data_IF_950530713592
#
_entry.id   IF_950530713592
#
_cell.length_a   1.000
_cell.length_b   1.000
_cell.length_c   1.000
_cell.angle_alpha   90.00
_cell.angle_beta   90.00
_cell.angle_gamma   90.00
#
_symmetry.space_group_name_H-M   'P 1'
#
loop_
_entity.id
_entity.type
_entity.pdbx_description
1 polymer ?
#
# COMPACT_ATOMS: atom_id res chain seq x y z
N UNK A 1 -1.52 -50.26 1.31
CA UNK A 1 -2.44 -49.78 1.28
C UNK A 1 -2.42 -48.59 2.16
N UNK A 2 -1.46 -48.43 3.41
CA UNK A 2 -1.06 -47.46 4.27
C UNK A 2 -0.78 -46.23 4.06
N UNK A 3 0.08 -46.29 2.23
CA UNK A 3 0.80 -45.62 2.21
C UNK A 3 0.44 -44.18 1.32
N UNK A 4 -0.87 -45.03 0.95
CA UNK A 4 -1.45 -44.08 -0.23
C UNK A 4 -2.66 -43.05 0.56
N UNK A 5 -3.34 -43.35 1.91
CA UNK A 5 -3.53 -42.70 2.59
C UNK A 5 -3.12 -41.02 2.69
N UNK A 6 -1.77 -41.20 3.47
CA UNK A 6 -0.82 -40.17 3.71
C UNK A 6 -0.41 -39.24 2.95
N UNK A 7 -0.57 -39.86 1.20
CA UNK A 7 -0.27 -38.77 0.42
C UNK A 7 -1.41 -38.38 0.06
N UNK A 8 -2.41 -38.55 0.34
CA UNK A 8 -4.16 -38.19 0.16
C UNK A 8 -4.12 -37.47 0.84
N UNK A 9 -3.50 -37.43 2.15
CA UNK A 9 -4.24 -36.05 3.36
C UNK A 9 -2.97 -35.36 3.12
N UNK A 10 -1.48 -34.99 2.72
CA UNK A 10 -1.11 -34.42 2.58
C UNK A 10 -1.49 -33.64 1.19
N UNK A 11 -1.85 -33.73 0.18
CA UNK A 11 -2.91 -33.45 -1.22
C UNK A 11 -3.67 -32.37 -0.59
N UNK A 12 -4.83 -33.21 0.24
CA UNK A 12 -6.13 -32.37 0.86
C UNK A 12 -5.63 -30.73 1.56
N UNK A 13 -4.36 -31.35 2.41
CA UNK A 13 -3.60 -29.91 3.46
C UNK A 13 -3.12 -29.14 2.79
N UNK A 14 -2.69 -29.29 1.56
CA UNK A 14 -1.85 -28.38 0.80
C UNK A 14 -3.27 -27.29 -0.44
N UNK A 15 -4.60 -28.46 -0.14
CA UNK A 15 -6.04 -27.93 -1.06
C UNK A 15 -6.54 -26.71 -0.37
N UNK A 16 -6.17 -26.70 0.70
CA UNK A 16 -6.96 -25.59 1.59
C UNK A 16 -5.80 -24.59 2.10
N UNK A 17 -4.79 -24.74 1.44
CA UNK A 17 -3.63 -23.60 1.55
C UNK A 17 -3.76 -22.60 0.16
N UNK A 18 -4.21 -23.33 -0.78
CA UNK A 18 -4.33 -22.37 -1.80
C UNK A 18 -5.82 -21.11 -2.26
N UNK A 19 -6.59 -21.01 -1.19
CA UNK A 19 -7.46 -19.65 -1.38
C UNK A 19 -7.09 -18.71 -0.84
N UNK A 20 -6.46 -17.90 -1.84
CA UNK A 20 -6.50 -16.53 -1.77
C UNK A 20 -7.48 -15.91 -0.75
N UNK A 21 -7.48 -14.93 0.01
CA UNK A 21 -8.35 -14.12 0.69
C UNK A 21 -9.88 -13.77 -0.39
N UNK A 22 -11.17 -13.70 0.15
CA UNK A 22 -12.09 -13.82 -0.83
C UNK A 22 -12.28 -12.16 -0.77
N UNK A 23 -13.25 -11.65 -1.55
CA UNK A 23 -12.85 -10.33 -1.94
C UNK A 23 -13.45 -9.51 -0.72
N UNK A 24 -14.60 -10.34 0.02
CA UNK A 24 -15.22 -9.40 1.25
C UNK A 24 -14.37 -9.43 2.46
N UNK A 25 -12.99 -10.52 2.44
CA UNK A 25 -12.26 -10.48 3.25
C UNK A 25 -10.97 -9.63 3.19
N UNK A 26 -10.83 -9.03 2.10
CA UNK A 26 -10.21 -8.24 1.28
C UNK A 26 -10.70 -6.90 1.74
N UNK A 27 -11.60 -6.47 1.14
CA UNK A 27 -12.54 -5.23 1.51
C UNK A 27 -12.15 -5.28 3.25
N UNK A 28 -12.99 -5.91 4.09
CA UNK A 28 -12.42 -5.99 5.27
C UNK A 28 -11.19 -5.63 5.74
N UNK A 29 -10.31 -6.29 5.13
CA UNK A 29 -8.74 -6.05 5.95
C UNK A 29 -8.52 -4.54 5.14
N UNK A 30 -9.19 -3.97 3.98
CA UNK A 30 -8.71 -2.75 3.77
C UNK A 30 -9.04 -1.33 4.59
N UNK A 31 -10.26 -1.97 5.15
CA UNK A 31 -11.44 -0.75 6.05
C UNK A 31 -10.94 -0.51 7.43
N UNK A 32 -9.79 -1.65 7.84
CA UNK A 32 -9.58 -1.59 9.31
C UNK A 32 -8.05 -1.06 9.22
N UNK A 33 -7.33 -0.64 7.88
CA UNK A 33 -6.42 0.41 7.56
C UNK A 33 -6.90 1.64 8.17
N UNK A 34 -5.69 2.23 9.17
CA UNK A 34 -6.26 3.14 9.95
C UNK A 34 -5.02 4.18 8.58
N UNK A 35 -4.35 3.85 7.80
CA UNK A 35 -4.03 4.70 6.50
C UNK A 35 -3.86 3.75 5.20
N UNK A 36 -4.03 4.37 4.09
CA UNK A 36 -3.77 3.60 3.09
C UNK A 36 -2.98 4.55 2.02
N UNK A 37 -1.73 3.47 1.75
CA UNK A 37 -0.75 3.95 0.89
C UNK A 37 -0.77 3.66 -0.69
N UNK A 38 -1.80 4.35 -1.41
CA UNK A 38 -1.79 4.13 -2.82
C UNK A 38 -0.67 3.81 -4.00
N UNK A 39 -0.04 3.38 -4.09
CA UNK A 39 1.24 3.66 -5.09
C UNK A 39 0.42 3.51 -7.20
N UNK A 40 0.36 4.73 -7.35
CA UNK A 40 -0.33 5.31 -8.68
C UNK A 40 0.20 5.97 -9.66
N UNK A 41 -0.20 6.24 -11.14
CA UNK A 41 -0.26 7.42 -11.39
C UNK A 41 -1.03 8.49 -11.50
N UNK A 42 -0.08 9.48 -10.73
CA UNK A 42 -1.29 10.67 -10.23
C UNK A 42 -1.01 11.46 -11.38
N UNK A 43 -2.25 11.22 -12.43
CA UNK A 43 -2.86 11.96 -13.46
C UNK A 43 -2.41 13.44 -13.22
N UNK A 44 -2.19 14.50 -14.01
CA UNK A 44 -2.32 15.77 -13.77
C UNK A 44 -1.43 16.91 -12.42
N UNK A 45 -0.26 15.80 -11.58
CA UNK A 45 0.25 16.06 -10.31
C UNK A 45 1.47 15.74 -10.76
N UNK A 46 2.65 16.50 -10.49
CA UNK A 46 3.92 15.71 -10.50
C UNK A 46 3.94 15.52 -9.16
N UNK A 47 3.53 15.51 -7.92
CA UNK A 47 3.33 15.42 -6.48
C UNK A 47 2.61 13.98 -5.94
N UNK A 48 2.70 13.61 -5.05
CA UNK A 48 2.11 13.09 -4.36
C UNK A 48 0.60 13.69 -3.50
N UNK A 49 -0.28 12.96 -3.44
CA UNK A 49 -1.56 13.35 -2.28
C UNK A 49 -1.84 12.71 -1.60
N UNK A 50 -2.47 13.41 0.09
CA UNK A 50 -2.93 12.79 1.00
C UNK A 50 -4.32 13.63 0.43
N UNK A 51 -5.29 12.48 1.01
CA UNK A 51 -6.78 12.55 0.86
C UNK A 51 -7.59 11.68 1.52
N UNK A 52 -8.44 12.00 2.48
CA UNK A 52 -8.98 11.48 3.95
C UNK A 52 -8.40 11.19 4.43
N UNK A 53 -8.14 9.25 4.50
CA UNK A 53 -6.76 8.64 5.29
C UNK A 53 -6.08 7.99 3.93
N UNK A 54 -5.73 8.61 2.66
CA UNK A 54 -5.21 7.48 1.46
C UNK A 54 -4.18 8.90 1.19
N UNK A 55 -2.71 8.29 1.53
CA UNK A 55 -1.93 8.75 0.53
C UNK A 55 -1.35 8.15 -0.71
N UNK A 56 -1.98 8.92 -1.97
CA UNK A 56 -1.95 8.28 -3.16
C UNK A 56 -0.34 8.95 -3.34
N UNK A 57 0.51 7.61 -3.77
CA UNK A 57 1.81 7.48 -4.00
C UNK A 57 2.15 8.08 -5.52
N UNK A 58 2.22 9.23 -6.27
CA UNK A 58 3.11 8.77 -7.35
C UNK A 58 4.17 8.44 -7.76
N UNK A 59 4.09 6.90 -8.43
CA UNK A 59 4.66 6.24 -8.99
C UNK A 59 5.65 6.89 -9.51
N UNK A 60 6.01 8.13 -10.27
CA UNK A 60 7.26 8.62 -10.71
C UNK A 60 8.05 8.77 -9.70
N UNK A 61 7.74 9.05 -8.07
CA UNK A 61 8.77 9.91 -7.21
C UNK A 61 8.95 8.16 -6.96
N UNK A 62 8.62 6.77 -6.89
CA UNK A 62 9.18 5.87 -6.38
C UNK A 62 10.04 4.81 -7.35
N UNK A 63 10.44 5.52 -8.52
CA UNK A 63 11.00 4.92 -9.57
C UNK A 63 12.40 5.66 -9.32
N UNK A 64 12.76 6.92 -8.92
CA UNK A 64 14.25 7.43 -8.18
C UNK A 64 14.54 6.04 -7.27
N UNK A 65 15.57 6.02 -6.99
CA UNK A 65 16.97 4.99 -6.55
C UNK A 65 16.92 6.17 -5.15
N UNK A 66 16.28 7.24 -4.68
CA UNK A 66 16.27 7.65 -3.51
C UNK A 66 14.74 8.28 -3.74
N UNK A 67 13.70 8.09 -2.62
CA UNK A 67 12.99 8.56 -2.46
C UNK A 67 11.89 9.73 -2.09
N UNK A 68 13.37 10.22 -1.81
CA UNK A 68 13.21 11.49 -0.96
C UNK A 68 13.95 12.41 -1.52
N UNK A 69 13.40 13.78 -2.22
CA UNK A 69 12.96 13.92 -1.33
C UNK A 69 11.17 14.24 -1.51
N UNK A 70 10.23 13.61 -1.27
CA UNK A 70 9.10 13.22 -1.31
C UNK A 70 7.93 14.82 -0.82
N UNK A 71 7.64 15.05 -2.14
CA UNK A 71 6.33 15.86 -2.17
C UNK A 71 5.23 15.33 -2.10
N UNK A 72 4.62 16.47 -1.18
CA UNK A 72 2.82 15.57 -0.69
C UNK A 72 2.16 16.59 -0.63
N UNK A 73 0.74 17.08 -0.95
CA UNK A 73 -0.32 18.09 -0.56
C UNK A 73 -1.23 17.18 -0.05
N UNK A 74 -1.55 17.67 0.71
CA UNK A 74 -3.15 17.67 1.57
C UNK A 74 -4.43 17.73 0.67
N UNK A 75 -5.17 17.57 0.43
CA UNK A 75 -6.49 18.02 -0.20
C UNK A 75 -7.72 17.71 0.20
N UNK A 76 -8.76 18.59 0.22
CA UNK A 76 -10.02 18.27 0.59
C UNK A 76 -10.49 17.49 -0.23
N UNK A 77 -11.26 15.98 -0.16
CA UNK A 77 -12.07 15.18 -0.79
C UNK A 77 -12.97 16.23 -1.81
N UNK A 78 -13.49 17.76 -1.06
CA UNK A 78 -14.65 17.73 -1.74
C UNK A 78 -14.50 19.07 -2.71
N UNK A 79 -12.64 19.57 -2.47
CA UNK A 79 -12.10 20.47 -2.98
C UNK A 79 -10.75 20.17 -3.68
N UNK A 80 -10.23 19.41 -4.13
CA UNK A 80 -9.49 18.46 -4.47
C UNK A 80 -8.59 19.59 -6.20
N UNK A 81 -9.27 20.59 -6.54
CA UNK A 81 -8.77 21.14 -7.60
C UNK A 81 -8.46 22.60 -7.03
N UNK A 82 -8.60 22.71 -5.71
CA UNK A 82 -7.90 23.59 -4.82
C UNK A 82 -6.76 23.78 -4.23
N UNK A 83 -5.52 24.64 -4.90
CA UNK A 83 -4.01 24.61 -4.60
C UNK A 83 -3.87 24.56 -3.12
N UNK A 84 -3.32 23.37 -2.40
CA UNK A 84 -3.42 23.90 -0.91
C UNK A 84 -1.55 23.48 -0.91
N UNK A 85 -1.28 23.75 0.54
CA UNK A 85 0.84 24.33 0.59
C UNK A 85 0.99 22.73 0.16
N UNK A 86 2.43 22.59 -0.29
CA UNK A 86 2.57 21.43 -0.43
C UNK A 86 4.16 21.15 0.74
N UNK A 87 3.87 20.09 1.38
CA UNK A 87 4.81 19.56 2.23
C UNK A 87 5.79 18.99 1.72
N UNK A 88 7.60 19.49 2.41
CA UNK A 88 8.69 18.60 1.55
C UNK A 88 9.32 17.42 2.34
N UNK A 89 9.50 16.11 2.37
CA UNK A 89 9.54 15.15 3.40
C UNK A 89 10.90 14.12 2.57
N UNK A 90 11.96 14.60 3.66
CA UNK A 90 13.45 14.42 3.58
C UNK A 90 13.78 13.08 3.84
N UNK A 91 12.84 12.24 4.84
CA UNK A 91 13.50 11.05 5.34
C UNK A 91 12.08 10.02 5.50
N UNK A 92 12.37 8.88 5.67
CA UNK A 92 11.08 7.89 6.62
C UNK A 92 10.27 8.40 8.08
N UNK A 93 11.60 8.82 8.88
CA UNK A 93 10.65 9.72 9.72
C UNK A 93 9.71 10.70 9.26
N UNK A 94 10.14 11.75 8.46
CA UNK A 94 9.29 12.91 7.90
C UNK A 94 8.27 12.13 7.66
N UNK A 95 7.83 11.20 6.67
CA UNK A 95 6.87 10.49 6.23
C UNK A 95 5.94 9.59 7.82
N UNK A 96 6.43 9.05 8.19
CA UNK A 96 5.81 8.56 9.16
C UNK A 96 5.46 9.77 10.09
N UNK A 97 6.09 10.63 10.68
CA UNK A 97 5.32 11.94 11.28
C UNK A 97 4.25 12.93 10.53
N UNK A 98 4.54 12.60 9.10
CA UNK A 98 3.54 12.85 8.35
C UNK A 98 2.36 12.19 8.56
N UNK A 99 2.04 11.19 8.22
CA UNK A 99 1.03 10.03 8.09
C UNK A 99 0.61 9.83 9.62
N UNK A 100 1.13 9.97 11.19
CA UNK A 100 0.65 10.08 12.23
C UNK A 100 0.13 11.55 12.36
N UNK A 101 0.52 12.35 11.79
CA UNK A 101 -0.36 13.89 12.05
C UNK A 101 -2.18 13.61 11.55
N UNK A 102 -1.82 12.69 10.77
CA UNK A 102 -3.20 12.45 10.13
C UNK A 102 -4.03 11.39 11.29
N UNK A 103 -3.25 10.37 11.21
CA UNK A 103 -3.47 9.35 12.03
C UNK A 103 -2.91 9.25 13.15
N UNK A 104 -2.78 9.84 14.27
CA UNK A 104 -2.19 9.30 15.52
C UNK A 104 -1.39 8.14 16.09
N UNK A 105 -2.80 7.54 15.76
CA UNK A 105 -2.91 6.08 16.59
C UNK A 105 -2.60 5.02 15.02
N UNK A 106 -1.96 5.66 14.09
CA UNK A 106 -1.81 4.77 12.98
C UNK A 106 -1.02 3.56 13.69
N UNK A 107 -1.56 1.86 13.40
CA UNK A 107 -1.17 1.02 13.48
C UNK A 107 -1.07 0.15 12.67
N UNK A 108 -2.18 0.22 11.59
CA UNK A 108 -2.73 -0.42 10.48
C UNK A 108 -2.51 0.37 9.04
N UNK A 109 -1.51 -0.23 8.55
CA UNK A 109 -1.07 0.11 6.83
C UNK A 109 -1.88 -0.78 5.84
N UNK A 110 -2.73 0.04 5.35
CA UNK A 110 -2.65 -0.55 3.80
C UNK A 110 -1.86 -0.08 2.61
N UNK A 111 -0.84 -0.71 2.36
CA UNK A 111 -0.20 -0.87 0.87
C UNK A 111 -0.96 -1.31 -0.52
N UNK A 112 -1.24 0.10 -0.73
CA UNK A 112 -1.84 -0.77 -2.38
C UNK A 112 -0.81 -0.07 -3.65
N UNK A 113 -1.17 -1.47 -4.46
CA UNK A 113 -0.39 -1.18 -5.79
C UNK A 113 -1.67 -0.85 -6.81
N UNK A 114 -1.58 0.48 -7.20
CA UNK A 114 -2.74 0.66 -8.46
C UNK A 114 -2.54 -0.01 -9.65
N UNK A 115 -2.92 -0.64 -10.65
CA UNK A 115 -2.80 -0.78 -11.70
C UNK A 115 -2.22 0.32 -12.61
N UNK A 116 -2.00 1.34 -12.48
CA UNK A 116 -1.69 2.47 -13.23
C UNK A 116 -0.13 2.73 -13.10
N UNK A 117 0.36 2.05 -11.91
CA UNK A 117 2.03 2.16 -11.40
C UNK A 117 2.76 1.63 -12.11
N UNK A 118 2.15 0.38 -13.11
CA UNK A 118 3.23 -0.32 -13.90
C UNK A 118 3.24 0.48 -15.24
N UNK A 119 2.38 1.72 -15.46
CA UNK A 119 2.63 2.31 -16.49
C UNK A 119 3.56 3.18 -16.78
N UNK A 120 4.51 3.33 -15.23
CA UNK A 120 5.26 4.59 -15.09
C UNK A 120 6.92 4.00 -15.69
N UNK A 121 7.40 4.38 -16.09
CA UNK A 121 9.14 3.30 -17.01
C UNK A 121 9.66 3.42 -15.62
N UNK A 122 10.15 2.27 -15.78
CA UNK A 122 11.57 1.95 -14.23
C UNK A 122 10.70 1.45 -12.98
N UNK A 123 8.95 1.44 -12.98
CA UNK A 123 8.64 1.09 -12.37
C UNK A 123 8.53 -0.62 -11.68
N UNK A 124 9.26 -1.05 -10.53
CA UNK A 124 9.42 -2.29 -10.13
C UNK A 124 8.49 -2.57 -8.83
N UNK A 125 7.71 -3.50 -8.63
CA UNK A 125 6.27 -3.63 -7.64
C UNK A 125 7.36 -3.94 -6.68
N UNK A 126 8.36 -5.07 -7.10
CA UNK A 126 8.94 -5.36 -5.86
C UNK A 126 9.80 -4.82 -4.99
N UNK A 127 10.58 -3.55 -5.84
CA UNK A 127 11.35 -2.51 -5.02
C UNK A 127 10.53 -1.25 -4.56
N UNK A 128 9.47 -0.77 -4.71
CA UNK A 128 8.79 -0.51 -4.12
C UNK A 128 8.21 -1.05 -3.14
N UNK A 129 7.42 -2.13 -2.79
CA UNK A 129 6.93 -2.96 -1.59
C UNK A 129 8.22 -3.21 -0.84
N UNK A 130 9.29 -3.41 -1.10
CA UNK A 130 10.26 -3.45 -0.12
C UNK A 130 10.62 -2.38 0.50
N UNK A 131 10.68 -1.31 -0.13
CA UNK A 131 11.17 0.30 0.11
C UNK A 131 9.96 0.76 1.37
N UNK A 132 8.89 0.31 1.21
CA UNK A 132 8.00 0.76 2.08
C UNK A 132 7.70 0.14 3.12
N UNK A 133 8.08 -0.83 2.80
CA UNK A 133 8.22 -2.00 4.42
C UNK A 133 9.04 -1.56 4.99
N UNK A 134 10.61 -1.33 4.71
CA UNK A 134 11.18 -1.11 5.49
C UNK A 134 10.99 0.16 6.37
N UNK A 135 10.14 1.11 5.89
CA UNK A 135 10.07 2.53 6.49
C UNK A 135 8.79 2.25 7.73
N UNK A 136 7.84 1.22 7.48
CA UNK A 136 7.20 0.98 7.92
C UNK A 136 7.04 -0.16 9.24
N UNK A 137 8.13 -0.65 8.95
CA UNK A 137 8.87 -1.52 9.61
C UNK A 137 9.27 -0.50 11.23
N UNK A 138 9.55 0.74 10.67
CA UNK A 138 10.04 1.41 11.65
C UNK A 138 8.79 2.10 13.18
N UNK A 139 7.84 1.85 12.68
CA UNK A 139 6.72 2.28 13.17
C UNK A 139 6.22 1.58 14.48
N UNK A 140 7.04 0.25 14.75
CA UNK A 140 7.04 -1.00 16.44
C UNK A 140 5.39 -1.33 16.68
N UNK A 141 5.43 -2.24 16.60
CA UNK A 141 3.95 -3.20 16.59
C UNK A 141 3.02 -2.93 15.68
N UNK A 142 2.73 -2.64 14.53
CA UNK A 142 1.96 -2.47 13.51
C UNK A 142 1.95 -3.64 12.49
N UNK A 143 1.01 -3.48 11.94
CA UNK A 143 0.93 -4.36 10.73
C UNK A 143 0.66 -3.46 9.36
N UNK A 144 1.34 -4.26 8.12
CA UNK A 144 1.69 -3.67 6.78
C UNK A 144 0.07 -4.88 6.34
N UNK A 145 -0.58 -4.74 5.44
CA UNK A 145 -1.08 -5.31 4.08
C UNK A 145 -0.91 -4.94 3.12
N UNK A 146 -0.74 -5.88 2.08
CA UNK A 146 -0.27 -5.37 0.61
C UNK A 146 -1.13 -5.75 -0.21
N UNK A 147 -1.91 -4.76 -1.20
CA UNK A 147 -3.08 -5.26 -1.97
C UNK A 147 -2.81 -4.93 -3.13
N UNK A 148 -3.60 -5.21 -4.14
CA UNK A 148 -3.68 -4.92 -5.80
C UNK A 148 -4.83 -4.41 -6.09
N UNK A 149 -4.82 -3.67 -6.83
CA UNK A 149 -5.76 -2.83 -6.85
C UNK A 149 -5.88 -3.51 -8.94
N UNK A 150 -7.11 -3.60 -9.63
CA UNK A 150 -7.21 -3.49 -10.87
C UNK A 150 -8.68 -3.28 -11.19
N UNK A 151 -9.00 -2.04 -12.52
CA UNK A 151 -10.32 -1.94 -12.36
C UNK A 151 -10.89 -0.91 -11.43
N UNK A 152 -10.26 -0.42 -10.22
CA UNK A 152 -11.06 0.28 -9.32
C UNK A 152 -11.28 -0.68 -8.22
N UNK A 153 -11.01 -1.90 -8.46
CA UNK A 153 -11.11 -2.93 -6.96
C UNK A 153 -10.29 -3.32 -6.61
N UNK A 154 -9.70 -3.76 -5.33
CA UNK A 154 -9.23 -4.80 -4.72
C UNK A 154 -8.92 -5.90 -5.05
N UNK A 155 -7.97 -7.08 -5.82
CA UNK A 155 -8.15 -7.96 -6.12
C UNK A 155 -7.32 -8.88 -5.34
N UNK A 156 -6.27 -8.67 -4.64
CA UNK A 156 -5.52 -9.96 -3.92
C UNK A 156 -5.18 -9.05 -2.43
N UNK A 157 -4.76 -9.85 -1.56
CA UNK A 157 -4.51 -8.96 -0.18
C UNK A 157 -3.45 -9.99 0.64
N UNK A 158 -2.11 -9.30 0.81
CA UNK A 158 -1.36 -10.13 1.94
C UNK A 158 -0.89 -9.59 2.52
N UNK A 159 -0.63 -10.20 4.09
CA UNK A 159 0.05 -9.29 4.92
C UNK A 159 1.39 -9.39 4.82
N UNK A 160 2.08 -8.05 5.34
CA UNK A 160 3.53 -8.09 4.94
C UNK A 160 4.33 -8.40 6.20
N UNK A 161 3.73 -7.29 7.31
CA UNK A 161 4.34 -7.37 7.99
C UNK A 161 2.96 -7.43 9.61
#
# INVERSE_FOLDING_TARGET
MKKFAIVLLSALSMALVACGPSKLEIQEMAVQSDVVVEVRQVLNDSISLFVGNTLYLNAKQMVSDEMYPLLVSMRDPAELEKPTATDILNSDEDLLNYLRRVSPQMVAVGLVIGETAANEIGFEESDVVTRLTAVFRKMGGGTLVLFHEKGGELTDAKKIF
#
